data_IF_221724336101
#
_entry.id   IF_221724336101
#
_cell.length_a   1.000
_cell.length_b   1.000
_cell.length_c   1.000
_cell.angle_alpha   90.00
_cell.angle_beta   90.00
_cell.angle_gamma   90.00
#
_symmetry.space_group_name_H-M   'P 1'
#
loop_
_entity.id
_entity.type
_entity.pdbx_description
1 polymer ?
#
# COMPACT_ATOMS: atom_id res chain seq x y z
N UNK A 1 -7.52 5.81 10.37
CA UNK A 1 -6.45 5.15 11.23
C UNK A 1 -6.16 3.99 10.55
N UNK A 2 -4.56 4.17 10.12
CA UNK A 2 -3.63 3.08 9.87
C UNK A 2 -2.87 2.46 10.67
N UNK A 3 -3.62 0.69 10.80
CA UNK A 3 -2.52 0.32 11.85
C UNK A 3 -1.79 -1.20 11.59
N UNK A 4 -0.86 -1.30 12.10
CA UNK A 4 -0.16 -3.23 11.38
C UNK A 4 -0.31 -3.35 13.22
N UNK A 5 -1.49 -4.51 13.96
CA UNK A 5 -1.73 -4.61 14.73
C UNK A 5 -0.97 -6.33 15.50
N UNK A 6 0.00 -6.56 14.76
CA UNK A 6 1.19 -7.57 14.95
C UNK A 6 0.85 -8.97 15.24
N UNK A 7 0.11 -10.05 14.06
CA UNK A 7 -0.37 -11.28 14.26
C UNK A 7 0.42 -11.73 15.59
N UNK A 8 -0.42 -12.67 16.09
CA UNK A 8 -0.13 -13.48 16.76
C UNK A 8 0.90 -14.63 16.84
N UNK A 9 0.31 -15.52 15.47
CA UNK A 9 1.05 -16.19 15.08
C UNK A 9 2.64 -16.16 13.99
N UNK A 10 2.83 -14.64 13.58
CA UNK A 10 3.95 -14.12 13.11
C UNK A 10 4.73 -13.62 14.19
N UNK A 11 3.87 -12.80 15.38
CA UNK A 11 4.83 -12.36 16.29
C UNK A 11 5.86 -14.05 17.05
N UNK A 12 4.86 -15.19 17.17
CA UNK A 12 5.44 -16.23 18.00
C UNK A 12 6.39 -16.84 16.78
N UNK A 13 6.41 -17.09 15.73
CA UNK A 13 7.29 -17.62 14.17
C UNK A 13 8.38 -16.13 14.33
N UNK A 14 8.38 -14.90 14.65
CA UNK A 14 9.58 -14.19 14.96
C UNK A 14 9.57 -13.80 15.91
N UNK A 15 9.60 -14.64 17.41
CA UNK A 15 9.68 -14.80 18.33
C UNK A 15 11.39 -14.03 18.70
N UNK A 16 12.28 -14.18 17.98
CA UNK A 16 13.78 -13.69 18.04
C UNK A 16 13.44 -11.95 17.79
N UNK A 17 13.08 -11.25 17.07
CA UNK A 17 12.31 -10.02 17.39
C UNK A 17 11.60 -9.18 18.39
N UNK A 18 11.64 -9.86 19.26
CA UNK A 18 10.88 -9.43 20.83
C UNK A 18 10.88 -10.00 22.02
N UNK A 19 12.92 -10.44 21.80
CA UNK A 19 12.97 -11.15 23.05
C UNK A 19 13.69 -9.82 23.57
N UNK A 20 13.63 -8.53 23.58
CA UNK A 20 13.75 -7.64 24.41
C UNK A 20 12.39 -7.00 25.66
N UNK A 21 11.10 -7.81 24.84
CA UNK A 21 9.77 -7.73 26.05
C UNK A 21 9.62 -8.46 27.05
N UNK A 22 8.85 -7.68 27.77
CA UNK A 22 8.53 -9.44 29.17
C UNK A 22 7.46 -10.41 28.10
N UNK A 23 7.73 -10.96 28.65
CA UNK A 23 6.70 -12.50 28.20
C UNK A 23 5.17 -12.02 28.30
N UNK A 24 4.75 -11.64 29.61
CA UNK A 24 3.07 -12.19 29.47
C UNK A 24 2.68 -10.60 28.93
N UNK A 25 3.22 -9.85 28.34
CA UNK A 25 3.17 -8.53 27.21
C UNK A 25 2.65 -9.38 26.18
N UNK A 26 3.31 -10.53 25.45
CA UNK A 26 2.94 -10.95 24.37
C UNK A 26 2.25 -12.25 23.64
N UNK A 27 1.09 -12.02 24.70
CA UNK A 27 0.34 -13.47 24.79
C UNK A 27 -0.69 -12.21 23.99
N UNK A 28 -1.82 -12.84 23.62
CA UNK A 28 -2.91 -12.50 22.39
C UNK A 28 -3.79 -11.70 23.78
N UNK A 29 -4.19 -12.75 24.49
CA UNK A 29 -4.88 -12.41 25.67
C UNK A 29 -4.78 -10.71 26.61
N UNK A 30 -3.48 -10.76 26.25
CA UNK A 30 -3.05 -9.20 27.13
C UNK A 30 -3.30 -7.84 25.92
N UNK A 31 -2.75 -8.98 24.65
CA UNK A 31 -2.53 -7.32 23.47
C UNK A 31 -3.83 -7.33 22.80
N UNK A 32 -4.47 -7.97 22.59
CA UNK A 32 -5.68 -7.80 22.02
C UNK A 32 -6.72 -6.68 22.96
N UNK A 33 -7.23 -6.92 24.28
CA UNK A 33 -7.43 -6.10 25.26
C UNK A 33 -6.78 -4.08 25.05
N UNK A 34 -5.43 -4.02 25.15
CA UNK A 34 -4.99 -2.77 25.02
C UNK A 34 -4.95 -2.03 23.56
N UNK A 35 -4.99 -3.40 22.29
CA UNK A 35 -5.26 -2.71 21.22
C UNK A 35 -6.70 -2.12 20.56
N UNK A 36 -7.69 -3.03 21.17
CA UNK A 36 -9.15 -2.59 21.07
C UNK A 36 -9.45 -1.29 21.88
N UNK A 37 -8.65 -1.41 23.04
CA UNK A 37 -8.77 -0.01 23.54
C UNK A 37 -7.92 1.36 23.31
N UNK A 38 -6.96 1.38 22.75
CA UNK A 38 -6.65 1.88 21.18
C UNK A 38 -7.53 2.39 20.26
N UNK A 39 -7.62 1.27 19.92
CA UNK A 39 -9.22 1.62 18.58
C UNK A 39 -10.29 2.64 18.93
N UNK A 40 -10.68 1.76 20.33
CA UNK A 40 -11.89 2.78 20.84
C UNK A 40 -11.89 3.70 21.10
N UNK A 41 -10.23 4.54 21.40
CA UNK A 41 -9.87 5.29 22.31
C UNK A 41 -10.01 6.55 21.32
N UNK A 42 -9.41 6.51 19.80
CA UNK A 42 -9.27 7.21 19.17
C UNK A 42 -10.28 7.38 18.18
N UNK A 43 -11.34 6.44 18.19
CA UNK A 43 -12.95 6.51 17.69
C UNK A 43 -12.81 7.04 16.34
N UNK A 44 -11.95 6.45 15.49
CA UNK A 44 -12.05 6.74 14.07
C UNK A 44 -12.77 5.92 12.83
N UNK A 45 -13.36 6.94 12.05
CA UNK A 45 -14.34 6.92 11.39
C UNK A 45 -14.24 5.73 10.01
N UNK A 46 -12.46 5.78 10.20
CA UNK A 46 -12.29 4.43 9.19
C UNK A 46 -10.85 4.02 9.59
N UNK A 47 -10.77 2.44 9.92
CA UNK A 47 -9.47 1.87 9.98
C UNK A 47 -9.27 1.07 9.00
N UNK A 48 -7.86 1.14 8.56
CA UNK A 48 -7.38 0.38 7.92
C UNK A 48 -6.22 -0.42 8.66
N UNK A 49 -6.34 -2.11 8.84
CA UNK A 49 -5.71 -2.81 9.67
C UNK A 49 -4.61 -3.85 8.77
N UNK A 50 -3.58 -4.09 9.43
CA UNK A 50 -2.85 -5.29 8.58
C UNK A 50 -2.32 -6.41 9.74
N UNK A 51 -1.78 -6.93 9.62
CA UNK A 51 -1.61 -8.28 10.58
C UNK A 51 -3.18 -8.86 11.09
N UNK A 52 -3.76 -8.33 10.60
CA UNK A 52 -5.01 -9.33 11.05
C UNK A 52 -5.06 -10.59 10.78
N UNK A 53 -4.91 -11.56 12.13
CA UNK A 53 -5.29 -12.73 12.29
C UNK A 53 -6.79 -13.13 11.54
N UNK A 54 -6.74 -14.32 11.05
CA UNK A 54 -7.71 -14.74 10.45
C UNK A 54 -8.67 -15.31 11.54
N UNK A 55 -8.73 -15.97 12.32
CA UNK A 55 -9.40 -16.79 14.08
C UNK A 55 -9.32 -15.65 14.58
N UNK A 56 -8.65 -15.15 15.37
CA UNK A 56 -8.63 -13.60 15.94
C UNK A 56 -9.82 -12.64 15.24
N UNK A 57 -9.79 -12.80 14.29
CA UNK A 57 -10.60 -11.81 13.08
C UNK A 57 -12.12 -12.12 13.51
N UNK A 58 -12.23 -13.68 13.30
CA UNK A 58 -13.69 -13.72 13.77
C UNK A 58 -14.14 -14.25 14.72
N UNK A 59 -13.44 -14.31 15.73
CA UNK A 59 -13.71 -14.56 17.32
C UNK A 59 -13.82 -13.57 18.51
N UNK A 60 -13.35 -12.47 17.79
CA UNK A 60 -13.03 -11.25 18.69
C UNK A 60 -12.72 -9.80 18.31
N UNK A 61 -11.95 -10.00 17.16
CA UNK A 61 -11.79 -8.53 16.47
C UNK A 61 -12.81 -7.84 15.94
N UNK A 62 -13.48 -8.68 14.92
CA UNK A 62 -14.20 -8.36 14.13
C UNK A 62 -16.49 -8.22 14.62
N UNK A 63 -16.07 -9.13 15.78
CA UNK A 63 -17.12 -9.08 17.11
C UNK A 63 -17.11 -7.30 17.70
N UNK A 64 -16.22 -7.10 18.21
CA UNK A 64 -15.85 -5.85 18.87
C UNK A 64 -15.80 -4.67 18.43
N UNK A 65 -15.67 -4.70 17.15
CA UNK A 65 -15.32 -3.29 16.12
C UNK A 65 -16.63 -3.76 15.85
N UNK A 66 -17.73 -4.33 15.29
CA UNK A 66 -19.23 -4.31 14.62
C UNK A 66 -20.40 -3.57 16.05
N UNK A 67 -19.44 -3.91 17.59
CA UNK A 67 -19.86 -3.77 18.66
C UNK A 67 -20.14 -2.08 18.68
N UNK A 68 -18.59 -1.40 18.16
CA UNK A 68 -18.11 -0.12 18.27
C UNK A 68 -18.92 0.72 17.06
N UNK A 69 -20.00 0.21 16.09
CA UNK A 69 -20.87 0.72 14.88
C UNK A 69 -20.16 0.83 13.74
N UNK A 70 -18.98 -0.59 13.26
CA UNK A 70 -18.06 -0.57 12.26
C UNK A 70 -18.89 -1.43 11.71
N UNK A 71 -18.64 -1.43 10.04
CA UNK A 71 -19.04 -2.43 9.32
C UNK A 71 -17.29 -2.84 8.66
N UNK A 72 -17.39 -4.16 9.10
CA UNK A 72 -15.93 -4.68 8.42
C UNK A 72 -15.74 -5.43 7.28
N UNK A 73 -14.67 -4.83 6.26
CA UNK A 73 -14.19 -6.22 5.41
C UNK A 73 -12.82 -6.33 5.58
N UNK A 74 -12.79 -7.55 4.78
CA UNK A 74 -11.28 -8.51 5.35
C UNK A 74 -11.26 -9.07 4.11
N UNK A 75 -9.55 -9.11 4.03
CA UNK A 75 -9.06 -9.84 2.61
C UNK A 75 -7.71 -10.35 3.53
N UNK A 76 -7.99 -12.13 3.59
CA UNK A 76 -6.87 -12.84 4.13
C UNK A 76 -5.77 -12.83 2.70
N UNK A 77 -4.30 -12.46 3.27
CA UNK A 77 -3.37 -12.98 2.54
C UNK A 77 -3.39 -14.85 2.29
N UNK A 78 -3.09 -14.69 0.77
CA UNK A 78 -2.94 -16.45 -0.12
C UNK A 78 -2.60 -17.43 0.47
N UNK A 79 -2.41 -18.43 0.39
CA UNK A 79 -2.28 -19.71 0.72
C UNK A 79 -1.76 -20.18 1.98
N UNK A 80 -0.74 -20.37 2.71
CA UNK A 80 -0.85 -20.32 3.75
C UNK A 80 -0.55 -19.42 5.10
N UNK A 81 -0.65 -18.24 4.68
CA UNK A 81 -0.35 -17.18 5.55
C UNK A 81 -1.94 -16.73 6.68
N UNK A 82 -1.64 -16.49 7.98
CA UNK A 82 -2.56 -16.73 9.02
C UNK A 82 -3.64 -15.09 9.19
N UNK A 83 -3.06 -14.28 8.18
CA UNK A 83 -2.96 -12.84 8.35
C UNK A 83 -3.81 -12.18 7.38
N UNK A 84 -4.01 -11.05 7.52
CA UNK A 84 -4.70 -10.43 6.01
C UNK A 84 -5.04 -8.70 6.41
N UNK A 85 -4.90 -8.36 5.38
CA UNK A 85 -5.87 -6.61 5.84
C UNK A 85 -7.23 -6.70 6.07
N UNK A 86 -7.52 -4.99 7.10
CA UNK A 86 -8.97 -4.94 7.14
C UNK A 86 -9.48 -3.62 6.96
N UNK A 87 -10.62 -3.65 6.22
CA UNK A 87 -10.72 -1.42 6.11
C UNK A 87 -12.16 -1.87 6.80
N UNK A 88 -12.13 -1.42 7.91
CA UNK A 88 -13.69 -0.95 8.88
C UNK A 88 -14.02 0.19 8.60
N UNK A 89 -15.10 0.59 8.43
CA UNK A 89 -15.77 2.07 8.90
C UNK A 89 -17.27 2.02 9.40
N UNK A 90 -17.37 3.43 10.38
CA UNK A 90 -18.51 3.69 10.92
C UNK A 90 -19.75 4.03 9.86
N UNK A 91 -20.79 2.84 10.32
CA UNK A 91 -21.69 2.34 9.39
C UNK A 91 -22.95 3.62 9.35
N UNK A 92 -22.55 4.46 10.57
CA UNK A 92 -23.77 6.21 10.99
C UNK A 92 -22.82 6.89 10.14
N UNK A 93 -21.43 6.81 9.61
CA UNK A 93 -20.76 7.72 8.23
C UNK A 93 -20.98 7.48 6.79
N UNK A 94 -20.52 6.68 6.38
CA UNK A 94 -20.43 5.63 5.42
C UNK A 94 -21.54 4.66 4.70
N UNK A 95 -21.64 4.39 3.03
CA UNK A 95 -22.16 3.21 3.14
C UNK A 95 -21.27 2.87 1.81
N UNK A 96 -20.86 1.47 2.02
CA UNK A 96 -20.28 1.05 1.20
C UNK A 96 -21.02 0.66 -0.07
N UNK A 97 -20.12 0.91 -1.41
CA UNK A 97 -20.72 0.68 -2.19
C UNK A 97 -20.01 -0.27 -3.38
N UNK A 98 -18.61 -0.79 -2.92
CA UNK A 98 -17.99 -1.98 -3.60
C UNK A 98 -16.66 -2.41 -2.69
N UNK A 99 -16.42 -3.62 -2.77
CA UNK A 99 -15.39 -4.23 -2.15
C UNK A 99 -14.74 -5.32 -2.73
N UNK A 100 -13.16 -4.76 -3.44
CA UNK A 100 -12.39 -4.96 -4.30
C UNK A 100 -11.02 -5.44 -3.52
N UNK A 101 -11.01 -6.83 -3.65
CA UNK A 101 -9.80 -7.65 -3.03
C UNK A 101 -8.53 -7.31 -3.75
N UNK A 102 -7.62 -7.38 -3.76
CA UNK A 102 -6.58 -7.43 -4.46
C UNK A 102 -5.66 -8.53 -4.12
N UNK A 103 -5.62 -9.68 -4.80
CA UNK A 103 -4.84 -11.10 -4.48
C UNK A 103 -3.08 -10.40 -5.36
N UNK A 104 -2.13 -10.12 -4.93
CA UNK A 104 -0.76 -10.34 -5.45
C UNK A 104 -0.18 -11.72 -6.31
N UNK A 105 -0.12 -12.65 -5.34
CA UNK A 105 0.17 -13.96 -5.58
C UNK A 105 -0.63 -14.15 -7.51
N UNK A 106 0.03 -14.52 -8.42
CA UNK A 106 -0.05 -14.72 -10.06
C UNK A 106 0.30 -16.31 -9.79
N UNK A 107 -0.32 -17.37 -9.75
CA UNK A 107 0.40 -18.48 -10.23
C UNK A 107 1.11 -18.65 -11.61
N UNK A 108 0.21 -18.14 -12.75
CA UNK A 108 0.82 -17.77 -14.25
C UNK A 108 2.06 -16.84 -13.88
N UNK A 109 2.32 -16.23 -13.22
CA UNK A 109 3.70 -15.12 -12.82
C UNK A 109 4.53 -15.28 -12.07
N UNK A 110 5.90 -16.18 -12.66
CA UNK A 110 6.67 -16.49 -12.01
C UNK A 110 7.16 -15.76 -10.52
N UNK A 111 6.94 -13.78 -11.56
CA UNK A 111 7.83 -13.22 -10.56
C UNK A 111 6.94 -12.67 -9.32
N UNK A 112 5.93 -12.95 -9.39
CA UNK A 112 4.21 -12.38 -8.40
C UNK A 112 4.42 -14.08 -7.36
N UNK A 113 5.10 -15.17 -6.96
CA UNK A 113 5.18 -15.97 -6.09
C UNK A 113 5.30 -15.16 -4.70
N UNK A 114 4.58 -14.40 -4.23
CA UNK A 114 4.09 -14.01 -2.83
C UNK A 114 2.40 -13.69 -2.65
N UNK A 115 2.01 -14.38 -1.34
CA UNK A 115 1.21 -14.26 -0.77
C UNK A 115 0.48 -12.98 -0.36
N UNK A 116 1.05 -11.89 -0.29
CA UNK A 116 0.51 -10.69 0.16
C UNK A 116 -0.64 -9.82 -0.85
N UNK A 117 -1.54 -9.54 -0.07
CA UNK A 117 -2.95 -8.22 -0.53
C UNK A 117 -2.78 -7.39 -0.44
N UNK A 118 -3.59 -6.78 -1.30
CA UNK A 118 -4.59 -5.31 -1.02
C UNK A 118 -6.06 -5.36 -0.91
N UNK A 119 -6.92 -4.45 -0.14
CA UNK A 119 -8.49 -4.30 -0.30
C UNK A 119 -9.00 -2.98 -0.46
N UNK A 120 -9.60 -2.52 -1.41
CA UNK A 120 -10.16 -1.20 -1.94
C UNK A 120 -11.69 -1.28 -1.64
N UNK A 121 -11.65 -0.76 -0.91
CA UNK A 121 -13.25 -0.31 -0.88
C UNK A 121 -13.95 1.08 -1.17
N UNK A 122 -15.05 1.20 -2.32
CA UNK A 122 -15.43 2.42 -2.53
C UNK A 122 -16.72 3.09 -1.55
N UNK A 123 -16.68 3.83 -0.64
CA UNK A 123 -17.44 4.20 0.59
C UNK A 123 -18.40 5.78 -0.07
N UNK A 124 -19.64 5.41 0.30
CA UNK A 124 -20.52 6.78 -0.24
C UNK A 124 -20.77 7.55 1.28
N UNK A 125 -20.08 8.86 1.52
CA UNK A 125 -20.43 9.45 3.05
C UNK A 125 -21.90 9.84 2.81
N UNK A 126 -22.25 9.70 4.30
CA UNK A 126 -23.57 9.89 4.16
C UNK A 126 -23.42 11.35 5.23
N UNK A 127 -23.78 12.04 4.01
CA UNK A 127 -24.16 13.59 4.49
C UNK A 127 -25.71 14.28 4.21
N UNK A 128 -26.69 14.80 5.03
CA UNK A 128 -27.75 15.10 4.87
C UNK A 128 -28.76 16.18 3.87
N UNK A 129 -27.26 16.76 3.01
CA UNK A 129 -27.74 17.63 1.88
C UNK A 129 -26.99 18.21 0.60
N UNK A 130 -25.93 17.33 0.19
CA UNK A 130 -25.67 17.14 -0.82
C UNK A 130 -25.07 15.71 -1.49
N UNK A 131 -24.97 15.50 -2.60
CA UNK A 131 -24.14 14.70 -3.49
C UNK A 131 -22.47 14.98 -3.11
N UNK A 132 -22.60 14.07 -2.44
CA UNK A 132 -20.53 14.08 -1.99
C UNK A 132 -20.24 13.15 -2.82
N UNK A 133 -19.44 13.40 -3.69
CA UNK A 133 -18.08 12.25 -4.42
C UNK A 133 -18.24 11.22 -3.58
N UNK A 134 -18.03 9.62 -3.82
CA UNK A 134 -17.43 8.67 -3.05
C UNK A 134 -15.92 9.06 -2.66
N UNK A 135 -15.39 8.37 -1.70
CA UNK A 135 -14.26 8.00 -1.31
C UNK A 135 -13.70 6.61 -1.22
N UNK A 136 -12.70 6.22 -2.61
CA UNK A 136 -11.45 5.43 -2.60
C UNK A 136 -10.74 4.90 -1.34
N UNK A 137 -11.37 4.25 -0.23
CA UNK A 137 -10.27 3.72 0.81
C UNK A 137 -9.11 2.31 0.45
N UNK A 138 -8.36 2.53 0.36
CA UNK A 138 -7.02 0.85 0.00
C UNK A 138 -6.66 1.35 0.90
N UNK A 139 -6.42 -0.09 1.48
CA UNK A 139 -5.26 -0.55 2.39
C UNK A 139 -4.21 -2.26 1.81
N UNK A 140 -2.95 -2.22 2.36
CA UNK A 140 -2.53 -3.18 2.43
C UNK A 140 -1.12 -3.55 2.83
N UNK A 141 -0.74 -4.72 2.66
CA UNK A 141 0.73 -4.80 3.55
C UNK A 141 1.45 -5.62 2.59
N UNK A 142 2.71 -4.65 1.91
CA UNK A 142 3.60 -5.41 0.92
C UNK A 142 4.41 -6.44 1.12
N UNK A 143 5.55 -7.00 0.57
CA UNK A 143 6.26 -8.11 0.81
C UNK A 143 7.11 -6.69 1.92
N UNK A 144 7.49 -8.15 2.89
CA UNK A 144 8.57 -7.76 4.14
C UNK A 144 10.00 -7.72 3.23
N UNK A 145 10.24 -8.85 2.50
CA UNK A 145 11.58 -9.29 2.10
C UNK A 145 12.58 -7.99 1.32
N UNK A 146 13.35 -7.08 2.08
CA UNK A 146 14.35 -6.46 1.64
C UNK A 146 15.03 -6.43 0.54
N UNK A 147 15.53 -7.82 -0.14
CA UNK A 147 15.91 -7.89 -1.62
C UNK A 147 14.66 -8.03 -2.69
N UNK A 148 13.72 -7.95 -2.60
CA UNK A 148 12.90 -8.43 -3.85
C UNK A 148 11.65 -6.73 -3.50
N UNK A 149 12.56 -5.77 -4.03
CA UNK A 149 12.13 -4.58 -4.68
C UNK A 149 11.18 -4.67 -6.13
N UNK A 150 11.65 -5.46 -6.88
CA UNK A 150 11.04 -5.86 -7.75
C UNK A 150 9.58 -6.69 -7.83
N UNK A 151 9.57 -7.33 -7.03
CA UNK A 151 7.93 -7.72 -6.63
C UNK A 151 7.21 -6.86 -5.36
N UNK A 152 8.05 -5.52 -4.78
CA UNK A 152 7.18 -5.05 -3.67
C UNK A 152 6.85 -3.69 -5.39
N UNK A 153 7.67 -3.34 -5.97
CA UNK A 153 7.19 -2.15 -7.11
C UNK A 153 5.82 -3.15 -8.09
N UNK A 154 6.08 -4.27 -8.23
CA UNK A 154 4.47 -5.18 -8.72
C UNK A 154 3.70 -4.72 -7.83
N UNK A 155 3.50 -5.29 -6.46
CA UNK A 155 2.58 -5.50 -5.89
C UNK A 155 2.08 -3.93 -5.85
N UNK A 156 3.01 -3.03 -5.84
CA UNK A 156 2.58 -1.60 -5.68
C UNK A 156 1.47 -1.00 -6.65
N UNK A 157 2.23 -1.63 -8.23
CA UNK A 157 1.60 -1.37 -9.79
C UNK A 157 0.32 -2.21 -9.44
N UNK A 158 -0.18 -3.11 -9.22
CA UNK A 158 -1.17 -4.28 -8.92
C UNK A 158 -2.22 -2.86 -8.07
N UNK A 159 -1.54 -2.65 -6.55
CA UNK A 159 -2.61 -1.93 -5.60
C UNK A 159 -3.25 -0.66 -6.73
N UNK A 160 -2.26 -0.09 -7.16
CA UNK A 160 -2.20 1.72 -7.77
C UNK A 160 -3.52 1.31 -9.11
N UNK A 161 -3.50 -0.05 -10.02
CA UNK A 161 -4.47 -0.13 -10.96
C UNK A 161 -5.93 -0.65 -10.26
N UNK A 162 -5.97 -1.50 -9.40
CA UNK A 162 -7.39 -1.79 -9.22
C UNK A 162 -7.62 -0.13 -7.92
N UNK A 163 -7.06 0.57 -7.85
CA UNK A 163 -7.17 1.50 -7.51
C UNK A 163 -7.77 2.90 -8.31
N UNK A 164 -7.19 2.85 -9.36
CA UNK A 164 -7.61 3.44 -10.37
C UNK A 164 -9.07 3.08 -11.41
N UNK A 165 -8.77 2.27 -11.66
CA UNK A 165 -10.18 1.08 -12.10
C UNK A 165 -11.73 1.88 -10.88
N UNK A 166 -11.07 1.65 -9.51
CA UNK A 166 -12.61 1.64 -8.46
C UNK A 166 -12.67 3.26 -8.28
N UNK A 167 -11.52 3.73 -8.14
CA UNK A 167 -12.00 5.71 -7.91
C UNK A 167 -12.47 6.48 -8.82
N UNK A 168 -12.20 5.65 -10.42
CA UNK A 168 -12.71 6.36 -11.64
C UNK A 168 -14.19 7.00 -11.79
N UNK A 169 -14.48 8.02 -11.95
CA UNK A 169 -15.41 8.48 -12.08
C UNK A 169 -16.06 8.81 -13.23
N UNK A 170 -17.44 8.98 -13.56
CA UNK A 170 -18.06 9.03 -15.31
C UNK A 170 -17.70 10.21 -15.90
N UNK A 171 -17.14 11.17 -15.48
CA UNK A 171 -16.38 12.65 -15.93
C UNK A 171 -14.94 12.56 -16.08
N UNK A 172 -14.01 11.51 -15.34
CA UNK A 172 -12.37 11.10 -16.34
C UNK A 172 -12.00 11.44 -15.14
N UNK A 173 -12.42 11.91 -14.08
CA UNK A 173 -11.66 12.16 -12.97
C UNK A 173 -11.19 11.03 -11.62
N UNK A 174 -10.98 11.54 -10.68
CA UNK A 174 -10.72 10.19 -9.90
C UNK A 174 -11.71 10.75 -8.49
N UNK A 175 -12.18 9.99 -7.65
CA UNK A 175 -12.85 10.11 -6.47
C UNK A 175 -11.72 10.18 -5.21
N UNK A 176 -12.09 10.88 -4.34
CA UNK A 176 -10.54 11.01 -3.04
C UNK A 176 -10.31 9.81 -2.81
N UNK A 177 -8.83 9.87 -2.72
CA UNK A 177 -8.31 8.53 -2.20
C UNK A 177 -7.82 8.73 -0.97
N UNK A 178 -8.02 7.66 -0.06
CA UNK A 178 -6.73 7.36 1.00
C UNK A 178 -6.03 6.36 0.81
N UNK A 179 -4.97 6.25 0.89
CA UNK A 179 -4.24 5.16 0.49
C UNK A 179 -3.40 4.42 1.78
N UNK A 180 -3.93 3.23 2.86
CA UNK A 180 -3.42 3.78 3.99
C UNK A 180 -2.44 1.63 3.68
N UNK A 181 -1.46 1.71 4.84
CA UNK A 181 -0.87 0.43 4.69
C UNK A 181 0.61 0.51 5.06
N UNK A 182 1.49 -0.69 5.63
CA UNK A 182 2.16 -1.21 5.99
C UNK A 182 3.51 -1.17 4.72
N UNK A 183 4.35 -0.46 4.14
CA UNK A 183 4.77 -0.82 2.69
C UNK A 183 6.11 -1.25 2.74
N UNK A 184 6.14 -1.62 4.02
CA UNK A 184 7.75 -2.18 4.17
C UNK A 184 8.81 -1.25 3.75
N UNK A 185 9.01 0.06 3.67
CA UNK A 185 9.52 0.61 2.58
C UNK A 185 10.04 2.45 3.15
N UNK A 186 11.32 2.65 3.35
CA UNK A 186 11.70 4.01 4.07
C UNK A 186 10.84 5.20 3.31
N UNK A 187 10.76 6.03 4.15
CA UNK A 187 10.65 7.74 3.34
C UNK A 187 11.77 7.87 2.48
N UNK A 188 11.74 8.76 1.67
CA UNK A 188 12.78 9.19 0.52
C UNK A 188 12.99 7.39 -0.28
N UNK A 189 13.01 6.57 0.53
CA UNK A 189 13.09 5.31 -0.46
C UNK A 189 12.25 5.69 -2.26
N UNK A 190 12.73 4.79 -3.42
CA UNK A 190 12.68 4.78 -4.61
C UNK A 190 11.04 4.83 -4.45
N UNK A 191 10.17 3.29 -3.84
CA UNK A 191 9.23 2.92 -3.57
C UNK A 191 8.43 4.02 -3.10
N UNK A 192 8.99 5.07 -2.22
CA UNK A 192 8.37 6.02 -1.62
C UNK A 192 8.02 7.16 -2.76
N UNK A 193 8.96 7.48 -3.53
CA UNK A 193 9.36 8.91 -4.36
C UNK A 193 7.89 8.42 -5.43
N UNK A 194 8.23 7.26 -5.72
CA UNK A 194 7.16 6.79 -7.18
C UNK A 194 5.63 6.94 -6.42
N UNK A 195 5.26 7.21 -5.32
CA UNK A 195 3.34 7.52 -4.71
C UNK A 195 3.82 8.60 -4.36
N UNK A 196 4.49 9.58 -4.14
CA UNK A 196 4.58 10.46 -4.48
C UNK A 196 4.65 11.69 -5.44
N UNK A 197 5.61 11.07 -5.78
CA UNK A 197 6.10 12.51 -7.04
C UNK A 197 5.22 11.26 -8.78
N UNK A 198 4.57 10.35 -8.63
CA UNK A 198 3.75 10.21 -9.25
C UNK A 198 4.61 9.52 -10.70
N UNK A 199 6.42 9.34 -10.34
CA UNK A 199 7.15 8.83 -11.37
C UNK A 199 8.30 8.13 -11.04
N UNK A 200 8.82 7.38 -11.75
CA UNK A 200 9.91 6.86 -11.11
C UNK A 200 11.21 6.38 -12.43
N UNK A 201 12.47 6.83 -12.57
CA UNK A 201 13.19 5.96 -13.06
C UNK A 201 13.90 5.08 -12.41
N UNK A 202 13.86 4.03 -13.16
CA UNK A 202 14.37 2.87 -12.28
C UNK A 202 15.43 2.33 -13.15
N UNK A 203 16.13 3.11 -14.01
CA UNK A 203 17.13 2.53 -14.77
C UNK A 203 18.24 2.51 -13.80
N UNK A 204 19.05 1.48 -13.89
CA UNK A 204 20.45 0.75 -13.19
C UNK A 204 20.10 0.53 -11.71
N UNK A 205 18.80 0.77 -11.39
CA UNK A 205 18.45 0.90 -9.88
C UNK A 205 18.22 -1.18 -9.38
N UNK A 206 19.17 -1.45 -8.57
CA UNK A 206 19.32 -2.72 -7.93
C UNK A 206 17.96 -2.80 -7.11
N UNK A 207 17.38 -4.29 -7.25
CA UNK A 207 16.47 -4.97 -6.80
C UNK A 207 15.91 -4.38 -5.07
N UNK A 208 17.41 -4.20 -4.39
CA UNK A 208 17.17 -4.31 -2.59
C UNK A 208 17.19 -3.18 -2.17
N UNK A 209 17.50 -1.85 -3.50
CA UNK A 209 17.79 -0.75 -3.06
C UNK A 209 16.36 0.60 -2.92
N UNK A 210 15.25 -0.71 -3.58
CA UNK A 210 14.19 -0.15 -3.69
C UNK A 210 12.99 0.70 -2.66
N UNK A 211 12.75 -0.50 -1.63
CA UNK A 211 12.78 -0.51 -0.05
C UNK A 211 12.95 0.55 0.59
N UNK A 212 14.94 0.54 0.67
CA UNK A 212 15.32 1.35 1.52
C UNK A 212 15.92 0.79 2.80
N UNK A 213 15.29 -0.36 2.81
CA UNK A 213 15.70 -1.18 3.84
C UNK A 213 16.93 -1.89 4.60
N UNK A 214 17.64 -2.04 3.28
CA UNK A 214 19.03 -2.49 3.13
C UNK A 214 20.08 -2.00 2.89
N UNK A 215 20.79 -1.50 3.29
CA UNK A 215 21.92 -0.65 3.42
C UNK A 215 23.25 -1.50 2.65
N UNK A 216 23.39 -2.85 2.50
CA UNK A 216 24.33 -3.49 1.54
C UNK A 216 24.21 -3.65 0.02
N UNK A 217 24.58 -3.18 -1.05
CA UNK A 217 24.25 -2.98 -2.34
C UNK A 217 25.05 -4.17 -3.04
N UNK A 218 25.70 -5.30 -2.23
CA UNK A 218 26.86 -5.96 -3.28
C UNK A 218 25.89 -7.16 -4.03
N UNK A 219 26.33 -7.05 -5.03
CA UNK A 219 25.58 -8.61 -5.82
C UNK A 219 24.26 -8.45 -6.57
N UNK A 220 23.80 -7.51 -6.32
CA UNK A 220 22.12 -7.68 -6.28
C UNK A 220 21.83 -7.75 -8.02
N UNK A 221 21.05 -7.96 -8.32
CA UNK A 221 20.27 -7.91 -10.00
C UNK A 221 19.74 -6.52 -9.81
N UNK A 222 20.00 -5.61 -11.02
CA UNK A 222 19.06 -4.42 -11.53
C UNK A 222 17.62 -4.89 -12.01
N UNK A 223 16.97 -3.85 -11.66
CA UNK A 223 15.64 -3.76 -12.14
C UNK A 223 15.58 -4.30 -13.64
N UNK A 224 14.51 -5.24 -14.46
CA UNK A 224 14.36 -4.91 -15.63
C UNK A 224 13.37 -4.25 -16.47
N UNK A 225 13.47 -4.17 -17.54
CA UNK A 225 12.73 -3.30 -18.26
C UNK A 225 12.25 -3.76 -19.26
N UNK A 226 11.04 -4.41 -19.04
CA UNK A 226 9.96 -3.37 -18.00
C UNK A 226 10.14 -4.52 -16.65
N UNK A 227 9.38 -3.96 -15.68
CA UNK A 227 10.07 -4.57 -14.20
C UNK A 227 9.32 -5.97 -14.22
N UNK A 228 7.49 -6.21 -14.80
CA UNK A 228 7.24 -7.29 -14.84
C UNK A 228 6.47 -7.63 -16.20
N UNK A 229 6.01 -8.98 -16.26
CA UNK A 229 5.74 -9.63 -17.93
C UNK A 229 4.74 -9.08 -18.33
N UNK A 230 4.18 -8.77 -19.75
CA UNK A 230 3.31 -8.44 -19.90
C UNK A 230 2.05 -9.18 -19.45
N UNK A 231 1.84 -10.36 -19.67
CA UNK A 231 0.67 -11.54 -19.09
C UNK A 231 0.43 -10.59 -17.91
N UNK A 232 0.79 -9.68 -17.07
CA UNK A 232 0.12 -9.00 -15.51
C UNK A 232 -0.93 -8.19 -15.98
N UNK A 233 -1.43 -7.60 -17.35
CA UNK A 233 -1.91 -6.64 -17.99
C UNK A 233 -2.13 -5.92 -16.98
N UNK A 234 -1.21 -4.99 -16.74
CA UNK A 234 -1.09 -3.54 -16.33
C UNK A 234 -0.21 -2.63 -16.62
N UNK A 235 -0.14 -2.06 -17.23
CA UNK A 235 1.19 -0.91 -18.30
C UNK A 235 2.17 0.19 -17.63
N UNK A 236 3.21 0.27 -17.89
CA UNK A 236 4.05 1.25 -16.83
C UNK A 236 3.33 2.45 -16.55
N UNK A 237 1.99 3.12 -16.64
CA UNK A 237 1.44 3.99 -16.06
C UNK A 237 0.53 3.40 -14.89
N UNK A 238 0.52 2.19 -14.26
CA UNK A 238 -0.10 1.23 -13.24
C UNK A 238 -1.89 1.26 -13.32
N UNK A 239 -2.06 1.30 -14.69
CA UNK A 239 -3.48 1.17 -14.74
C UNK A 239 -3.74 -0.46 -15.78
N UNK A 240 -5.17 -1.08 -15.63
CA UNK A 240 -5.14 -1.52 -16.24
C UNK A 240 -5.25 -1.80 -17.84
N UNK A 241 -4.69 -3.11 -18.51
CA UNK A 241 -4.83 -3.28 -20.11
C UNK A 241 -5.12 -4.13 -20.51
N UNK A 242 -5.41 -3.99 -21.76
CA UNK A 242 -6.57 -5.23 -22.66
C UNK A 242 -4.75 -5.84 -22.75
N UNK A 243 -5.01 -7.05 -22.80
CA UNK A 243 -3.62 -8.16 -23.36
C UNK A 243 -4.29 -8.22 -24.99
N UNK A 244 -3.27 -7.88 -25.71
CA UNK A 244 -3.11 -7.98 -26.64
C UNK A 244 -2.66 -9.55 -27.09
N UNK A 245 -3.50 -10.41 -28.02
CA UNK A 245 -3.36 -11.90 -28.20
C UNK A 245 -1.55 -11.57 -29.29
N UNK A 246 -0.50 -11.98 -29.41
CA UNK A 246 0.35 -12.19 -30.80
C UNK A 246 -0.30 -12.04 -31.44
N UNK A 247 -0.51 -11.84 -32.66
CA UNK A 247 -1.02 -12.22 -33.98
C UNK A 247 -0.68 -13.27 -34.56
N UNK A 248 -0.19 -14.33 -34.64
CA UNK A 248 0.25 -15.38 -35.47
C UNK A 248 -0.45 -15.27 -36.28
N UNK A 249 -0.32 -14.33 -37.22
CA UNK A 249 -0.20 -14.16 -39.03
C UNK A 249 0.71 -15.58 -39.19
N UNK A 250 -0.77 -16.57 -39.83
CA UNK A 250 -0.97 -17.69 -40.55
C UNK A 250 -0.36 -17.24 -42.27
N UNK A 251 0.75 -17.08 -42.62
CA UNK A 251 1.26 -17.02 -44.41
C UNK A 251 0.92 -18.26 -44.72
N UNK A 252 -0.02 -18.70 -44.95
CA UNK A 252 0.15 -19.90 -46.39
C UNK A 252 0.76 -19.42 -47.72
N UNK A 253 1.71 -19.80 -47.71
CA UNK A 253 2.36 -19.85 -49.36
C UNK A 253 4.01 -20.74 -48.75
N UNK A 254 3.48 -22.17 -49.74
CA UNK A 254 4.92 -22.75 -50.17
C UNK A 254 5.99 -21.66 -51.48
N UNK A 255 7.14 -21.12 -50.30
CA UNK A 255 7.88 -20.78 -51.27
C UNK A 255 9.84 -20.78 -50.62
N UNK A 256 10.73 -21.20 -51.30
CA UNK A 256 12.09 -22.25 -51.41
C UNK A 256 12.66 -21.62 -50.20
N UNK A 257 14.05 -22.67 -49.74
CA UNK A 257 15.00 -21.80 -48.47
C UNK A 257 16.31 -20.73 -49.32
N UNK A 258 15.85 -19.74 -49.73
CA UNK A 258 16.96 -18.71 -50.72
C UNK A 258 17.11 -17.33 -50.13
N UNK A 259 16.05 -17.35 -49.35
CA UNK A 259 15.27 -15.72 -48.57
C UNK A 259 15.39 -15.10 -47.21
N UNK A 260 16.30 -15.98 -46.40
CA UNK A 260 16.26 -15.84 -44.40
C UNK A 260 17.08 -14.72 -44.61
N UNK A 261 17.03 -13.32 -45.34
CA UNK A 261 18.27 -12.61 -44.64
C UNK A 261 16.99 -11.08 -45.11
N UNK A 262 16.67 -9.94 -44.42
CA UNK A 262 16.18 -8.93 -44.96
C UNK A 262 14.33 -9.13 -44.84
N UNK A 263 13.78 -9.80 -43.65
CA UNK A 263 12.23 -8.87 -43.26
C UNK A 263 12.31 -9.08 -41.72
N UNK A 264 13.11 -8.17 -41.47
CA UNK A 264 13.11 -8.12 -39.57
C UNK A 264 11.39 -6.94 -39.57
N UNK A 265 10.81 -7.85 -39.19
CA UNK A 265 9.90 -6.88 -38.95
C UNK A 265 9.57 -6.01 -38.38
N UNK A 266 9.67 -4.27 -39.11
CA UNK A 266 9.24 -3.42 -38.56
C UNK A 266 8.05 -3.65 -37.83
N UNK A 267 7.99 -4.33 -36.46
CA UNK A 267 6.74 -3.65 -35.26
C UNK A 267 7.41 -2.69 -34.90
N UNK A 268 6.85 -1.43 -34.74
CA UNK A 268 7.18 -0.03 -34.09
C UNK A 268 8.14 -0.52 -32.41
N UNK A 269 9.27 -0.79 -32.81
CA UNK A 269 8.93 -0.51 -30.86
C UNK A 269 9.08 0.47 -30.32
N UNK A 270 7.78 0.30 -29.90
CA UNK A 270 8.00 1.65 -28.73
C UNK A 270 8.57 1.35 -27.54
N UNK A 271 9.93 1.97 -27.42
CA UNK A 271 11.20 2.19 -26.93
C UNK A 271 10.69 1.68 -25.19
N UNK A 272 10.84 0.34 -24.96
CA UNK A 272 10.80 -0.34 -23.62
C UNK A 272 11.00 0.96 -22.47
N UNK A 273 10.50 1.93 -22.00
CA UNK A 273 10.93 2.58 -20.93
C UNK A 273 11.13 2.37 -19.72
N UNK A 274 12.48 2.76 -19.01
CA UNK A 274 13.08 2.64 -17.56
C UNK A 274 11.92 3.29 -16.97
N UNK A 275 10.80 3.73 -16.71
CA UNK A 275 9.71 4.81 -15.90
C UNK A 275 8.51 4.16 -16.09
N UNK A 276 8.42 4.05 -14.63
CA UNK A 276 7.02 3.76 -14.37
C UNK A 276 5.76 5.70 -13.94
N UNK A 277 4.89 5.42 -14.18
CA UNK A 277 4.08 6.42 -13.81
C UNK A 277 2.73 5.91 -13.01
N UNK A 278 2.14 6.81 -12.36
CA UNK A 278 0.99 6.80 -12.13
C UNK A 278 0.11 8.50 -11.92
N UNK A 279 -1.16 7.97 -12.28
CA UNK A 279 -2.19 9.60 -12.21
C UNK A 279 -2.88 9.97 -11.24
N UNK A 280 -2.39 9.76 -10.18
CA UNK A 280 -2.54 10.13 -9.13
C UNK A 280 -1.21 11.39 -8.47
N UNK A 281 -2.52 11.98 -7.58
CA UNK A 281 -1.61 13.36 -6.88
C UNK A 281 -1.60 12.93 -5.28
N UNK A 282 -0.56 12.17 -4.78
CA UNK A 282 -0.60 11.83 -3.34
C UNK A 282 0.18 12.23 -2.70
N UNK A 283 -0.50 13.06 -1.45
CA UNK A 283 0.68 13.31 -0.19
C UNK A 283 0.34 12.57 0.89
N UNK A 284 1.57 12.46 1.70
CA UNK A 284 1.63 11.72 2.85
C UNK A 284 1.37 12.85 4.28
N UNK A 285 0.44 12.00 5.20
CA UNK A 285 0.15 12.84 5.95
C UNK A 285 1.02 12.87 6.95
N UNK A 286 2.18 12.15 7.01
CA UNK A 286 3.28 12.59 7.87
C UNK A 286 4.56 13.65 7.36
N UNK A 287 5.20 13.91 7.56
CA UNK A 287 6.32 14.72 7.31
C UNK A 287 7.85 13.77 7.33
N UNK A 288 7.54 12.98 8.20
CA UNK A 288 8.87 11.63 8.64
C UNK A 288 10.02 12.24 9.14
N UNK A 289 9.87 13.64 9.44
CA UNK A 289 11.11 14.00 10.53
C UNK A 289 10.76 15.26 11.08
N UNK A 290 10.98 15.30 12.01
CA UNK A 290 10.73 16.52 13.43
C UNK A 290 10.93 17.74 12.91
N UNK A 291 10.13 18.80 12.92
CA UNK A 291 10.96 19.97 12.05
C UNK A 291 11.68 20.76 12.72
N UNK A 292 11.71 20.69 14.21
CA UNK A 292 12.84 21.58 15.15
C UNK A 292 14.40 20.67 15.25
N UNK A 293 14.02 19.54 14.97
CA UNK A 293 15.38 18.51 15.37
C UNK A 293 15.73 17.84 14.12
N UNK A 294 14.86 17.94 13.14
CA UNK A 294 15.63 16.46 11.75
C UNK A 294 15.40 14.98 12.46
N UNK A 295 15.36 14.63 13.75
CA UNK A 295 15.08 13.13 14.19
C UNK A 295 14.09 12.78 13.35
N UNK A 296 14.14 11.62 12.48
CA UNK A 296 13.45 10.49 12.04
C UNK A 296 12.21 10.26 13.15
N UNK A 297 10.60 10.19 12.17
CA UNK A 297 9.74 9.75 13.17
C UNK A 297 9.78 8.26 12.60
N UNK A 298 9.12 7.17 13.39
CA UNK A 298 9.31 5.76 13.33
C UNK A 298 7.82 5.76 13.68
N UNK A 299 7.84 4.21 12.61
CA UNK A 299 6.22 3.62 12.70
C UNK A 299 6.08 2.65 13.49
N UNK A 300 7.55 1.40 13.34
CA UNK A 300 7.70 0.12 14.04
C UNK A 300 9.26 0.60 14.92
N UNK A 301 9.12 -0.47 16.01
CA UNK A 301 10.32 -0.49 16.51
C UNK A 301 10.66 -1.59 17.80
N UNK A 302 11.33 -2.52 16.92
CA UNK A 302 11.72 -4.19 17.34
C UNK A 302 13.19 -4.64 17.68
N UNK A 303 13.75 -5.07 18.39
CA UNK A 303 15.03 -5.63 18.37
C UNK A 303 15.63 -5.53 17.12
N UNK A 304 15.07 -5.66 15.96
CA UNK A 304 15.92 -5.58 14.40
C UNK A 304 16.11 -4.74 13.69
N UNK A 305 14.88 -3.66 14.32
CA UNK A 305 14.27 -1.95 13.17
C UNK A 305 13.86 -1.38 14.55
N UNK A 306 13.96 0.38 13.74
CA UNK A 306 13.34 1.34 14.37
C UNK A 306 12.81 2.55 13.05
N UNK A 307 12.17 2.21 12.41
CA UNK A 307 11.92 2.63 11.36
C UNK A 307 10.63 3.37 10.63
N UNK A 308 10.35 4.15 9.84
CA UNK A 308 8.89 4.34 9.36
C UNK A 308 8.35 3.68 8.03
N UNK A 309 8.03 2.69 8.09
CA UNK A 309 7.02 1.90 7.06
C UNK A 309 5.45 1.61 6.61
N UNK A 310 5.10 2.42 7.19
CA UNK A 310 3.31 2.47 7.68
C UNK A 310 3.33 4.10 7.24
N UNK A 311 2.47 4.08 6.14
CA UNK A 311 1.67 5.22 5.73
C UNK A 311 0.23 5.56 5.54
N UNK A 312 -0.29 6.90 5.61
CA UNK A 312 -1.83 7.23 5.18
C UNK A 312 -0.92 8.28 4.32
N UNK A 313 -1.72 7.81 3.17
CA UNK A 313 -1.59 8.51 1.56
C UNK A 313 -2.49 9.03 1.32
N UNK A 314 -3.29 10.28 0.57
CA UNK A 314 -4.34 10.67 0.45
C UNK A 314 -4.32 11.71 -0.95
N UNK A 315 -5.02 11.98 -1.59
CA UNK A 315 -5.16 12.37 -2.61
C UNK A 315 -5.43 14.02 -2.03
N UNK A 316 -4.25 14.75 -2.44
CA UNK A 316 -4.12 16.14 -2.09
C UNK A 316 -4.27 17.29 -2.88
N UNK A 317 -5.26 18.26 -3.07
CA UNK A 317 -5.10 19.13 -3.81
C UNK A 317 -4.11 19.99 -4.44
N UNK A 318 -3.54 20.14 -5.14
CA UNK A 318 -2.54 20.86 -5.72
C UNK A 318 -2.41 22.28 -5.46
N UNK A 319 -1.85 22.84 -4.73
CA UNK A 319 -1.46 23.75 -5.22
C UNK A 319 -1.13 24.39 -6.06
N UNK A 320 -1.55 25.52 -7.01
CA UNK A 320 -1.37 25.67 -8.65
C UNK A 320 0.10 26.44 -8.29
N UNK A 321 1.15 25.71 -8.58
CA UNK A 321 2.34 26.07 -8.91
C UNK A 321 2.27 26.12 -10.66
N UNK A 322 2.06 27.75 -11.32
CA UNK A 322 2.07 27.98 -12.60
C UNK A 322 2.51 26.76 -13.57
N UNK A 323 1.15 26.29 -14.63
CA UNK A 323 0.78 26.42 -15.88
C UNK A 323 2.27 25.42 -16.70
N UNK A 324 1.84 24.17 -16.73
CA UNK A 324 2.29 24.03 -18.37
C UNK A 324 1.23 23.11 -19.04
N UNK A 325 0.81 23.65 -20.19
CA UNK A 325 -0.35 22.74 -20.92
C UNK A 325 0.10 21.93 -21.75
N UNK A 326 -0.31 20.52 -20.64
CA UNK A 326 -0.62 18.85 -21.40
C UNK A 326 -0.70 18.32 -20.46
N UNK A 327 -2.20 17.27 -20.87
CA UNK A 327 -2.75 16.61 -20.42
C UNK A 327 -2.89 16.24 -18.79
N UNK A 328 -3.45 17.13 -18.23
CA UNK A 328 -3.90 17.33 -16.99
C UNK A 328 -5.54 16.62 -16.57
N UNK A 329 -5.44 15.60 -16.41
CA UNK A 329 -6.42 14.90 -15.43
C UNK A 329 -7.19 15.60 -14.38
N UNK A 330 -7.99 16.77 -14.05
CA UNK A 330 -8.36 17.88 -13.38
C UNK A 330 -8.54 17.28 -11.75
N UNK A 331 -8.02 16.51 -11.12
CA UNK A 331 -8.97 16.35 -9.54
C UNK A 331 -9.23 16.93 -9.06
N UNK A 332 -10.97 16.62 -9.40
CA UNK A 332 -11.99 17.18 -8.43
C UNK A 332 -12.34 16.55 -7.02
N UNK A 333 -11.76 17.18 -6.19
CA UNK A 333 -12.09 16.69 -4.45
C UNK A 333 -10.69 16.35 -4.00
N UNK A 334 -9.86 16.78 -4.20
CA UNK A 334 -8.48 16.58 -2.63
C UNK A 334 -9.23 16.52 -1.50
N UNK A 335 -8.70 15.71 -0.43
CA UNK A 335 -9.02 15.84 0.69
C UNK A 335 -7.87 16.98 1.24
N UNK A 336 -8.23 17.66 2.21
CA UNK A 336 -7.76 18.94 2.83
C UNK A 336 -6.85 17.93 4.40
N UNK A 337 -5.76 17.77 4.74
CA UNK A 337 -5.57 17.43 6.01
C UNK A 337 -5.56 18.60 7.22
N UNK A 338 -6.41 17.98 8.27
CA UNK A 338 -6.94 18.85 9.55
C UNK A 338 -5.85 18.87 10.16
N UNK A 339 -5.71 17.46 10.57
CA UNK A 339 -4.64 17.20 11.97
C UNK A 339 -4.33 15.57 11.86
N UNK A 340 -3.35 15.53 12.71
CA UNK A 340 -2.47 14.00 12.64
C UNK A 340 -2.29 14.26 13.97
N UNK A 341 -2.19 12.42 14.57
CA UNK A 341 -1.59 12.17 15.52
C UNK A 341 0.19 12.23 15.30
N UNK A 342 0.89 12.75 16.27
CA UNK A 342 2.36 13.13 16.25
C UNK A 342 3.08 11.71 16.64
N UNK A 343 3.99 11.26 15.46
CA UNK A 343 4.68 9.70 15.64
C UNK A 343 5.68 10.17 16.99
N UNK A 344 6.84 9.35 17.21
CA UNK A 344 7.52 9.20 18.12
C UNK A 344 8.67 9.25 17.72
N UNK A 345 9.81 9.06 18.15
CA UNK A 345 11.40 8.82 18.00
C UNK A 345 11.58 7.30 18.44
N UNK A 346 12.54 7.15 17.44
CA UNK A 346 13.30 5.65 18.17
C UNK A 346 13.92 5.97 19.59
N UNK A 347 14.33 6.61 19.84
CA UNK A 347 14.97 6.92 21.36
C UNK A 347 13.72 6.83 22.23
N UNK A 348 12.62 7.45 22.17
CA UNK A 348 11.27 7.15 22.85
C UNK A 348 11.04 6.19 23.15
N UNK A 349 10.71 4.96 21.94
CA UNK A 349 10.41 4.12 21.94
C UNK A 349 11.43 3.26 22.94
N UNK A 350 12.77 3.32 22.84
CA UNK A 350 13.59 2.53 23.84
C UNK A 350 13.41 3.22 25.22
N UNK A 351 13.13 4.49 25.24
CA UNK A 351 12.98 5.10 26.79
C UNK A 351 11.74 3.69 27.36
N UNK A 352 10.82 3.67 26.80
CA UNK A 352 9.71 2.49 27.25
C UNK A 352 10.21 1.13 27.07
N UNK A 353 11.63 0.94 26.68
CA UNK A 353 11.83 -0.40 26.66
C UNK A 353 11.50 -1.34 25.42
N UNK A 354 11.12 -0.19 24.31
CA UNK A 354 10.47 -0.91 22.83
C UNK A 354 9.24 -1.22 22.45
N UNK A 355 9.15 -1.90 21.29
CA UNK A 355 7.84 -2.54 21.03
C UNK A 355 7.54 -4.07 20.58
N UNK A 356 6.92 -4.67 21.20
CA UNK A 356 5.44 -4.46 21.83
C UNK A 356 5.79 -4.47 23.33
N UNK A 357 5.03 -3.38 24.34
CA UNK A 357 5.31 -3.50 25.95
C UNK A 357 4.16 -3.17 26.77
N UNK A 358 4.02 -3.22 27.93
CA UNK A 358 2.59 -3.10 28.47
C UNK A 358 1.84 -2.46 28.27
N UNK A 359 2.16 -1.59 27.48
CA UNK A 359 0.91 -0.32 27.23
C UNK A 359 0.59 0.24 25.44
N UNK A 360 1.51 -0.45 24.52
CA UNK A 360 1.64 -0.30 23.45
C UNK A 360 1.49 -1.98 22.62
N UNK A 361 0.52 -2.24 22.50
CA UNK A 361 0.41 -4.13 22.34
C UNK A 361 0.73 -4.55 20.55
N UNK A 362 1.48 -3.79 19.79
CA UNK A 362 1.88 -3.76 18.38
C UNK A 362 2.99 -3.77 18.40
N UNK A 363 3.95 -3.80 17.78
CA UNK A 363 5.42 -3.80 17.36
C UNK A 363 5.18 -2.44 16.54
N UNK A 364 4.34 -1.99 15.89
CA UNK A 364 4.05 -0.50 14.74
C UNK A 364 3.29 0.21 16.05
N UNK A 365 3.23 1.70 15.83
CA UNK A 365 2.27 2.86 16.13
C UNK A 365 0.69 2.55 15.07
N UNK A 366 0.06 3.14 15.70
CA UNK A 366 -1.27 3.54 14.75
C UNK A 366 -0.84 5.17 14.51
N UNK A 367 -1.42 5.23 12.97
CA UNK A 367 -1.23 6.20 12.44
C UNK A 367 -2.54 6.64 12.48
N UNK A 368 -2.89 7.94 12.29
CA UNK A 368 -3.74 8.55 12.51
C UNK A 368 -4.32 9.99 11.97
N UNK A 369 -5.29 9.95 11.17
CA UNK A 369 -5.24 11.38 10.49
C UNK A 369 -7.05 11.89 10.38
N UNK A 370 -7.09 13.21 10.62
CA UNK A 370 -8.37 13.65 10.31
C UNK A 370 -8.34 14.95 9.02
N UNK A 371 -9.24 14.02 8.30
CA UNK A 371 -9.42 14.88 7.04
C UNK A 371 -10.72 15.60 6.64
N UNK A 372 -10.65 16.64 5.99
CA UNK A 372 -11.93 17.32 5.23
C UNK A 372 -12.03 17.44 3.50
N UNK A 373 -13.53 16.67 3.42
CA UNK A 373 -13.58 16.68 2.08
C UNK A 373 -14.73 18.38 1.88
N UNK A 374 -13.74 18.95 0.81
CA UNK A 374 -15.17 19.97 0.54
C UNK A 374 -16.22 19.70 -0.10
N UNK A 375 -17.25 20.23 -0.10
CA UNK A 375 -18.25 19.49 -0.88
C UNK A 375 -19.01 21.08 -2.00
#
# INVERSE_FOLDING_TARGET
MSYNILSQDLLEDNSHLYRHCRRPVLHWSFRFPNILKEIKHFDADVLCLQEVQEDHYGAEIRPSLESLGYHCEYKMRTGRKPDGCAICFKHSKFSLLSVNPVEFFRPDISLLDRDNVGLVLLLQPKIACAASPAICVANTHLLYNPRRGDIKLTQLAMLLAEISSVAHQKDGSFCPIVMCGDFNSVPGSPLYSFIKEGKLNYEGLPIGKVSGQEQSSRGQRILSIPIWPPNLGISQNCVYEVQQVPKVEKTDSDLTQTQLKQTEVLVTAEKLSSNLQHHFSLSSVYSHYFPDTGIPEVTTCHSRSAITVDYIFYSAEKEDVAGHPGAEVALVGGLKLLARLSLLTEQDLWTVNGLPNENNSSDHLPLLAKFRLEL
#
